data_IF_994474953201
#
_entry.id   IF_994474953201
#
_cell.length_a   1.000
_cell.length_b   1.000
_cell.length_c   1.000
_cell.angle_alpha   90.00
_cell.angle_beta   90.00
_cell.angle_gamma   90.00
#
_symmetry.space_group_name_H-M   'P 1'
#
loop_
_entity.id
_entity.type
_entity.pdbx_description
1 polymer ?
#
# COMPACT_ATOMS: atom_id res chain seq x y z
N UNK A 1 21.31 2.80 -19.33
CA UNK A 1 21.54 2.49 -18.05
C UNK A 1 20.13 2.08 -17.05
N UNK A 2 19.72 1.26 -17.23
CA UNK A 2 18.02 1.07 -16.75
C UNK A 2 17.51 0.81 -15.16
N UNK A 3 16.77 1.63 -14.81
CA UNK A 3 16.68 2.29 -13.24
C UNK A 3 15.93 0.92 -12.90
N UNK A 4 16.37 0.14 -12.29
CA UNK A 4 16.42 -1.20 -11.45
C UNK A 4 16.25 -1.16 -9.69
N UNK A 5 16.75 0.26 -9.34
CA UNK A 5 16.95 0.55 -7.93
C UNK A 5 16.29 0.76 -7.35
N UNK A 6 14.99 0.57 -7.26
CA UNK A 6 13.78 0.86 -5.83
C UNK A 6 12.64 0.42 -5.59
N UNK A 7 13.39 -1.35 -5.97
CA UNK A 7 12.37 -2.03 -5.38
C UNK A 7 12.84 -3.09 -4.12
N UNK A 8 13.73 -2.64 -3.55
CA UNK A 8 14.50 -3.71 -3.38
C UNK A 8 14.75 -4.13 -1.45
N UNK A 9 14.18 -3.06 -0.68
CA UNK A 9 14.54 -2.97 0.86
C UNK A 9 13.13 -3.71 1.38
N UNK A 10 11.92 -3.65 1.05
CA UNK A 10 11.07 -4.34 1.87
C UNK A 10 11.27 -5.94 3.03
N UNK A 11 12.63 -6.01 2.58
CA UNK A 11 12.95 -6.98 2.78
C UNK A 11 13.66 -7.20 4.05
N UNK A 12 14.11 -5.69 4.52
CA UNK A 12 15.32 -5.55 5.42
C UNK A 12 14.93 -5.10 6.95
N UNK A 13 13.00 -5.07 6.91
CA UNK A 13 12.91 -4.24 8.08
C UNK A 13 12.40 -4.93 9.41
N UNK A 14 12.72 -6.30 9.69
CA UNK A 14 13.01 -7.62 10.20
C UNK A 14 13.40 -7.06 11.43
N UNK A 15 14.70 -6.18 11.60
CA UNK A 15 15.51 -5.87 12.33
C UNK A 15 14.26 -4.76 13.65
N UNK A 16 13.00 -4.21 13.70
CA UNK A 16 12.51 -2.96 14.34
C UNK A 16 11.62 -4.33 14.99
N UNK A 17 11.52 -5.73 15.49
CA UNK A 17 10.66 -6.74 15.87
C UNK A 17 11.00 -6.49 17.04
N UNK A 18 10.20 -6.14 17.97
CA UNK A 18 10.64 -5.60 19.93
C UNK A 18 10.84 -6.79 20.49
N UNK A 19 11.53 -7.77 20.13
CA UNK A 19 12.11 -8.91 20.24
C UNK A 19 10.89 -9.54 21.89
N UNK A 20 10.25 -9.04 21.88
CA UNK A 20 9.64 -9.61 23.07
C UNK A 20 7.63 -10.10 22.76
N UNK A 21 6.99 -10.60 23.51
CA UNK A 21 5.46 -11.00 23.05
C UNK A 21 5.16 -9.20 23.63
N UNK A 22 4.05 -9.16 22.69
CA UNK A 22 2.68 -8.34 22.90
C UNK A 22 1.27 -8.83 22.77
N UNK A 23 0.02 -8.36 23.30
CA UNK A 23 -1.00 -9.00 23.11
C UNK A 23 -1.38 -9.38 21.83
N UNK A 24 -2.65 -10.18 21.88
CA UNK A 24 -2.59 -10.88 19.89
C UNK A 24 -3.61 -9.62 19.57
N UNK A 25 -3.00 -9.54 18.20
CA UNK A 25 -3.70 -8.59 17.06
C UNK A 25 -5.56 -8.99 17.07
N UNK A 26 -6.77 -8.03 17.64
CA UNK A 26 -7.37 -8.43 17.39
C UNK A 26 -8.63 -7.59 16.81
N UNK A 27 -10.05 -7.53 16.85
CA UNK A 27 -10.64 -6.22 16.11
C UNK A 27 -10.80 -6.55 14.53
N UNK A 28 -9.92 -6.56 14.18
CA UNK A 28 -10.50 -6.36 12.20
C UNK A 28 -10.95 -7.58 12.02
N UNK A 29 -11.29 -8.83 12.34
CA UNK A 29 -11.98 -9.82 12.25
C UNK A 29 -13.56 -9.50 12.34
N UNK A 30 -13.78 -8.81 12.88
CA UNK A 30 -15.62 -7.85 13.57
C UNK A 30 -15.43 -6.95 12.35
N UNK A 31 -14.88 -6.58 11.62
CA UNK A 31 -14.87 -5.65 10.01
C UNK A 31 -15.56 -6.23 9.00
N UNK A 32 -16.43 -5.43 8.48
CA UNK A 32 -17.10 -5.64 7.40
C UNK A 32 -16.07 -5.91 5.99
N UNK A 33 -16.10 -6.88 5.43
CA UNK A 33 -15.54 -7.03 4.14
C UNK A 33 -15.73 -5.29 2.96
N UNK A 34 -14.88 -4.80 2.60
CA UNK A 34 -15.58 -3.60 1.60
C UNK A 34 -14.38 -3.25 0.82
N UNK A 35 -14.62 -2.21 -0.04
CA UNK A 35 -14.12 -2.15 -1.04
C UNK A 35 -12.36 -1.38 -0.91
N UNK A 36 -11.16 -1.56 -2.13
CA UNK A 36 -10.27 -1.04 -1.04
C UNK A 36 -9.97 0.53 -0.66
N UNK A 37 -11.26 1.61 -1.72
CA UNK A 37 -11.26 2.64 -1.25
C UNK A 37 -11.68 2.79 0.06
N UNK A 38 -12.91 2.48 0.72
CA UNK A 38 -13.59 2.09 1.52
C UNK A 38 -12.50 1.73 3.12
N UNK A 39 -11.78 0.67 3.01
CA UNK A 39 -10.56 0.30 3.46
C UNK A 39 -9.62 0.99 3.88
N UNK A 40 -9.12 1.66 3.03
CA UNK A 40 -8.37 2.90 2.94
C UNK A 40 -8.74 4.21 3.67
N UNK A 41 -10.33 4.65 3.48
CA UNK A 41 -10.54 6.07 3.89
C UNK A 41 -9.91 6.12 5.53
N UNK A 42 -9.78 5.64 6.54
CA UNK A 42 -9.45 5.74 7.25
C UNK A 42 -7.77 6.22 7.66
N UNK A 43 -7.12 5.81 6.72
CA UNK A 43 -5.62 5.54 6.52
C UNK A 43 -5.42 6.87 6.27
N UNK A 44 -6.05 7.77 5.34
CA UNK A 44 -5.59 8.76 4.71
C UNK A 44 -4.85 9.96 5.56
N UNK A 45 -5.10 10.04 6.76
CA UNK A 45 -5.01 11.13 8.32
C UNK A 45 -3.59 10.46 8.47
N UNK A 46 -2.80 9.51 8.11
CA UNK A 46 -2.06 8.45 8.95
C UNK A 46 -0.92 8.06 8.04
N UNK A 47 -1.29 8.02 6.82
CA UNK A 47 -0.46 7.32 5.13
C UNK A 47 -0.54 8.34 4.24
N UNK A 48 0.45 9.17 3.89
CA UNK A 48 1.21 9.76 2.98
C UNK A 48 0.63 9.56 1.35
N UNK A 49 0.04 10.24 0.94
CA UNK A 49 -0.14 9.84 -0.41
C UNK A 49 -1.06 8.60 -1.07
N UNK A 50 -1.60 7.82 -0.02
CA UNK A 50 -2.62 6.72 -0.30
C UNK A 50 -3.64 6.87 -1.05
N UNK A 51 -3.89 8.01 -1.04
CA UNK A 51 -5.58 8.36 -2.10
C UNK A 51 -4.71 8.53 -3.84
N UNK A 52 -3.39 8.93 -4.02
CA UNK A 52 -3.06 8.41 -5.19
C UNK A 52 -2.31 7.54 -5.51
N UNK A 53 -1.72 6.66 -4.70
CA UNK A 53 -1.68 5.09 -4.50
C UNK A 53 -2.78 4.10 -5.37
N UNK A 54 -3.49 4.43 -4.07
CA UNK A 54 -4.42 3.57 -4.42
C UNK A 54 -5.21 3.90 -6.18
N UNK A 55 -5.12 5.07 -6.35
CA UNK A 55 -5.55 5.92 -7.90
C UNK A 55 -4.69 4.89 -8.95
N UNK A 56 -3.20 5.16 -8.88
CA UNK A 56 -2.22 4.53 -9.31
C UNK A 56 -2.39 2.95 -9.47
N UNK A 57 -2.45 2.21 -8.84
CA UNK A 57 -2.40 0.55 -8.14
C UNK A 57 -3.85 0.32 -9.46
N UNK A 58 -5.17 0.71 -9.13
CA UNK A 58 -6.07 0.85 -10.19
C UNK A 58 -6.28 0.71 -11.39
N UNK A 59 -5.40 1.82 -12.07
CA UNK A 59 -5.02 2.13 -13.22
C UNK A 59 -4.09 1.08 -13.83
N UNK A 60 -3.60 0.44 -13.35
CA UNK A 60 -3.07 -0.76 -13.56
C UNK A 60 -3.86 -1.75 -14.02
N UNK A 61 -5.07 -2.37 -14.33
CA UNK A 61 -5.88 -2.89 -14.64
C UNK A 61 -5.74 -4.11 -13.69
N UNK A 62 -5.18 -4.46 -12.64
CA UNK A 62 -5.21 -6.16 -12.49
C UNK A 62 -5.95 -6.91 -13.14
N UNK A 63 -5.81 -8.09 -13.56
CA UNK A 63 -6.61 -9.16 -13.73
C UNK A 63 -6.57 -10.14 -12.36
N UNK A 64 -7.72 -10.16 -11.48
CA UNK A 64 -7.15 -10.50 -10.44
C UNK A 64 -7.66 -12.74 -10.66
N UNK A 65 -6.64 -13.66 -9.84
CA UNK A 65 -6.68 -14.51 -9.99
C UNK A 65 -6.59 -15.09 -8.90
N UNK A 66 -6.56 -16.63 -8.12
CA UNK A 66 -6.89 -17.24 -7.49
C UNK A 66 -7.45 -17.20 -6.61
N UNK A 67 -8.87 -16.93 -7.72
CA UNK A 67 -10.39 -16.30 -6.51
C UNK A 67 -10.45 -15.05 -5.73
N UNK A 68 -9.36 -14.56 -5.94
CA UNK A 68 -9.04 -13.25 -5.03
C UNK A 68 -10.48 -12.37 -6.12
N UNK A 69 -11.16 -11.35 -5.76
CA UNK A 69 -11.69 -10.20 -5.80
C UNK A 69 -10.27 -9.41 -6.90
N UNK A 70 -11.12 -8.15 -6.95
CA UNK A 70 -10.33 -6.96 -7.89
C UNK A 70 -9.62 -6.23 -6.83
N UNK A 71 -10.67 -5.83 -5.19
CA UNK A 71 -10.66 -5.04 -4.41
C UNK A 71 -9.06 -6.29 -3.20
N UNK A 72 -9.50 -7.45 -3.00
CA UNK A 72 -8.12 -8.10 -2.78
C UNK A 72 -6.96 -8.31 -3.39
N UNK A 73 -7.20 -7.88 -4.75
CA UNK A 73 -5.88 -8.37 -5.33
C UNK A 73 -5.62 -6.62 -5.38
N UNK A 74 -5.92 -5.64 -5.38
CA UNK A 74 -5.12 -4.20 -4.92
C UNK A 74 -4.89 -3.96 -3.95
N UNK A 75 -5.47 -5.11 -2.75
CA UNK A 75 -5.10 -4.72 -1.78
C UNK A 75 -3.78 -5.18 -1.14
N UNK A 76 -3.07 -6.53 -1.93
CA UNK A 76 -1.91 -6.87 -1.89
C UNK A 76 -1.29 -5.68 -2.94
N UNK A 77 -1.59 -5.60 -4.20
CA UNK A 77 -0.34 -4.93 -4.69
C UNK A 77 -0.35 -3.11 -4.26
N UNK A 78 -1.41 -2.59 -3.24
CA UNK A 78 -1.18 -1.32 -2.20
C UNK A 78 -0.06 -1.69 -1.27
N UNK A 79 -0.12 -2.82 -0.41
CA UNK A 79 0.91 -3.13 0.66
C UNK A 79 2.65 -3.58 0.00
N UNK A 80 2.21 -3.84 -1.04
CA UNK A 80 3.79 -4.84 -2.20
C UNK A 80 4.67 -3.32 -2.63
N UNK A 81 3.75 -2.55 -3.27
CA UNK A 81 4.10 -0.86 -3.98
C UNK A 81 4.96 -0.35 -2.65
N UNK A 82 6.51 0.24 -3.41
CA UNK A 82 7.39 1.07 -2.75
C UNK A 82 6.67 2.63 -3.52
N UNK A 83 6.94 3.69 -2.57
CA UNK A 83 7.38 4.68 -3.30
C UNK A 83 7.83 5.63 -2.14
N UNK A 84 8.53 6.79 -3.15
CA UNK A 84 9.20 8.06 -2.67
C UNK A 84 8.11 8.61 -1.67
N UNK A 85 8.83 9.51 -0.66
CA UNK A 85 10.76 8.99 0.16
C UNK A 85 9.74 7.84 0.60
N UNK A 86 11.04 6.71 0.25
CA UNK A 86 10.56 5.35 0.97
C UNK A 86 9.74 5.08 2.10
N UNK A 87 10.03 5.65 3.45
CA UNK A 87 9.53 5.74 5.31
C UNK A 87 7.76 6.18 4.40
N UNK A 88 7.16 6.87 3.66
CA UNK A 88 5.85 6.97 3.50
C UNK A 88 5.09 5.51 3.00
N UNK A 89 5.87 4.21 2.52
CA UNK A 89 5.47 3.37 1.64
C UNK A 89 4.38 2.67 2.89
N UNK A 90 3.23 1.89 2.35
CA UNK A 90 2.33 1.45 2.54
C UNK A 90 3.16 -0.08 3.66
N UNK A 91 3.65 -0.52 3.35
CA UNK A 91 4.11 -1.92 3.86
C UNK A 91 5.01 -1.14 5.40
N UNK A 92 5.55 -0.03 5.06
CA UNK A 92 6.39 0.53 6.12
C UNK A 92 5.99 0.82 7.38
N UNK A 93 5.08 1.79 7.14
CA UNK A 93 4.05 1.99 8.34
C UNK A 93 2.90 1.11 8.79
N UNK A 94 2.57 0.09 8.05
CA UNK A 94 1.83 -0.93 8.42
C UNK A 94 2.51 -1.49 9.25
N UNK A 95 3.79 -2.06 9.07
CA UNK A 95 4.63 -2.97 10.11
C UNK A 95 5.48 -2.20 11.37
N UNK A 96 5.55 -1.36 11.31
CA UNK A 96 5.97 -0.52 12.13
C UNK A 96 5.14 -0.32 13.24
N UNK A 97 3.38 0.24 12.72
CA UNK A 97 2.06 -0.13 14.11
C UNK A 97 1.97 -1.23 14.16
N UNK A 98 2.56 -2.62 13.23
CA UNK A 98 2.01 -3.93 13.66
C UNK A 98 2.98 -4.21 15.06
N UNK A 99 4.36 -3.79 14.84
CA UNK A 99 5.48 -3.70 16.21
C UNK A 99 5.49 -3.33 17.04
N UNK A 100 4.35 -1.97 17.08
CA UNK A 100 4.79 -1.13 18.03
C UNK A 100 3.98 -1.36 19.29
N UNK A 101 4.22 -1.32 20.86
CA UNK A 101 3.37 -1.67 21.41
C UNK A 101 2.30 -0.93 22.46
N UNK A 102 2.13 -0.14 21.96
CA UNK A 102 0.67 0.96 21.93
C UNK A 102 -0.01 0.44 20.65
N UNK A 103 0.62 -0.80 20.01
CA UNK A 103 -0.51 -0.63 18.77
C UNK A 103 -2.06 -1.04 18.70
N UNK A 104 -2.59 -1.25 19.81
CA UNK A 104 -3.85 -1.18 20.55
C UNK A 104 -4.62 0.00 19.88
N UNK A 105 -3.82 1.27 20.21
CA UNK A 105 -4.48 2.04 20.29
C UNK A 105 -4.26 2.89 18.56
N UNK A 106 -2.83 2.43 18.01
CA UNK A 106 -2.87 2.75 16.97
C UNK A 106 -3.70 1.87 15.32
N UNK A 107 -3.85 0.81 15.81
CA UNK A 107 -4.12 -0.13 14.50
C UNK A 107 -5.85 0.14 14.62
N UNK A 108 -6.85 0.63 15.36
CA UNK A 108 -8.07 0.14 15.25
C UNK A 108 -8.43 1.44 13.11
N UNK A 109 -7.55 2.32 12.73
CA UNK A 109 -7.56 2.90 11.16
C UNK A 109 -7.37 2.10 10.67
N UNK A 110 -5.90 0.97 10.64
CA UNK A 110 -6.47 -0.22 9.68
C UNK A 110 -7.22 -1.79 9.63
N UNK A 111 -7.74 -1.15 10.88
CA UNK A 111 -8.71 -2.45 10.94
C UNK A 111 -9.70 -2.69 9.54
N UNK A 112 -10.09 -2.27 8.71
CA UNK A 112 -10.95 -2.95 7.53
C UNK A 112 -10.14 -3.23 6.77
N UNK A 113 -8.79 -2.38 6.52
CA UNK A 113 -7.78 -3.18 5.44
C UNK A 113 -7.05 -4.37 6.00
N UNK A 114 -6.78 -4.27 6.91
CA UNK A 114 -6.32 -6.06 7.31
C UNK A 114 -7.33 -7.30 7.16
N UNK A 115 -8.98 -6.24 7.21
CA UNK A 115 -9.47 -7.28 7.39
C UNK A 115 -9.90 -8.10 5.63
N UNK A 116 -9.60 -6.87 4.62
CA UNK A 116 -9.31 -7.02 3.23
C UNK A 116 -8.35 -7.43 2.97
N UNK A 117 -7.13 -7.45 3.16
CA UNK A 117 -5.80 -7.87 3.04
C UNK A 117 -5.69 -9.43 3.93
N UNK A 118 -5.91 -9.20 4.98
CA UNK A 118 -6.21 -10.81 5.38
C UNK A 118 -6.93 -12.06 4.97
N UNK A 119 -8.65 -11.39 4.39
CA UNK A 119 -8.92 -12.28 3.41
C UNK A 119 -7.96 -12.68 1.93
N UNK A 120 -7.65 -11.62 1.50
CA UNK A 120 -7.27 -12.11 0.19
C UNK A 120 -5.80 -13.00 0.16
N UNK A 121 -5.09 -12.83 1.65
CA UNK A 121 -3.96 -13.69 1.85
C UNK A 121 -4.78 -15.20 2.38
N UNK A 122 -5.63 -15.04 2.96
CA UNK A 122 -6.27 -16.25 3.31
C UNK A 122 -6.57 -17.30 2.24
N UNK A 123 -7.34 -16.64 1.24
CA UNK A 123 -7.40 -17.54 -0.23
C UNK A 123 -6.38 -18.35 -1.32
N UNK A 124 -5.01 -17.47 -0.61
CA UNK A 124 -4.04 -18.05 -1.24
C UNK A 124 -3.58 -19.59 -1.25
N UNK A 125 -3.20 -20.18 -1.71
CA UNK A 125 -2.49 -21.66 -1.49
C UNK A 125 -1.15 -21.02 -0.79
N UNK A 126 -0.68 -21.88 0.51
CA UNK A 126 0.74 -21.92 0.71
C UNK A 126 1.76 -22.44 -0.21
N UNK A 127 2.82 -21.94 -0.58
CA UNK A 127 3.59 -22.00 -1.53
C UNK A 127 4.33 -23.37 -1.89
N UNK A 128 3.94 -24.25 -1.24
CA UNK A 128 4.43 -25.46 -1.21
C UNK A 128 5.93 -26.01 -0.98
N UNK A 129 6.63 -24.46 -0.55
CA UNK A 129 7.84 -25.02 -0.59
C UNK A 129 8.29 -24.62 1.15
N UNK A 130 9.06 -24.89 1.32
CA UNK A 130 9.34 -25.36 2.53
C UNK A 130 10.16 -24.51 3.21
N UNK A 131 11.09 -23.82 2.89
CA UNK A 131 12.31 -23.16 2.73
C UNK A 131 12.22 -21.92 2.33
N UNK A 132 12.45 -20.81 2.37
CA UNK A 132 12.37 -19.85 1.97
C UNK A 132 13.61 -18.57 2.58
N UNK A 133 13.85 -17.26 2.22
CA UNK A 133 15.17 -16.70 2.77
C UNK A 133 14.60 -15.31 2.83
N UNK A 134 15.36 -14.37 3.53
CA UNK A 134 14.87 -12.87 3.75
C UNK A 134 16.66 -12.37 3.99
N UNK A 135 17.10 -11.47 3.56
CA UNK A 135 18.30 -10.63 3.74
C UNK A 135 18.09 -9.16 4.34
N UNK A 136 18.98 -9.20 5.56
CA UNK A 136 18.88 -8.17 6.17
C UNK A 136 20.16 -7.49 6.07
N UNK A 137 20.71 -6.11 5.92
CA UNK A 137 21.63 -5.06 6.30
C UNK A 137 22.29 -4.93 7.42
N UNK A 138 22.00 -6.14 8.44
CA UNK A 138 22.31 -5.79 9.84
C UNK A 138 22.67 -6.43 10.29
N UNK A 139 23.84 -6.93 11.49
CA UNK A 139 23.95 -8.28 12.12
C UNK A 139 23.16 -8.20 12.92
N UNK A 140 21.85 -9.09 12.90
CA UNK A 140 21.16 -9.73 13.83
C UNK A 140 21.33 -11.12 14.92
N UNK A 141 22.84 -11.77 14.97
CA UNK A 141 23.10 -13.20 16.05
C UNK A 141 22.89 -12.59 17.14
N UNK A 142 22.70 -11.13 18.04
CA UNK A 142 22.94 -10.86 19.20
C UNK A 142 21.10 -10.87 19.68
N UNK A 143 20.57 -10.51 18.75
CA UNK A 143 18.98 -10.50 18.58
C UNK A 143 18.62 -11.92 18.70
N UNK A 144 19.17 -12.70 17.85
CA UNK A 144 18.39 -14.18 17.41
C UNK A 144 19.38 -15.02 18.43
N UNK A 145 19.44 -15.60 19.51
CA UNK A 145 19.74 -16.01 20.00
C UNK A 145 19.46 -17.94 20.04
N UNK A 146 20.02 -18.92 19.83
CA UNK A 146 20.03 -20.08 19.67
C UNK A 146 18.86 -20.61 20.60
N UNK A 147 18.03 -21.36 20.77
CA UNK A 147 17.26 -22.11 21.41
C UNK A 147 15.95 -21.10 21.89
N UNK A 148 15.99 -19.80 21.58
CA UNK A 148 15.18 -18.71 21.57
C UNK A 148 13.76 -19.03 20.96
N UNK A 149 12.86 -18.61 21.67
CA UNK A 149 11.35 -18.24 20.57
C UNK A 149 11.15 -16.70 20.28
N UNK A 150 11.43 -16.29 19.17
CA UNK A 150 10.71 -14.84 18.87
C UNK A 150 9.08 -14.84 18.43
N UNK A 151 8.64 -13.87 17.92
CA UNK A 151 7.68 -13.40 17.00
C UNK A 151 7.83 -12.93 16.51
N UNK A 152 7.49 -12.52 14.87
CA UNK A 152 7.51 -11.60 13.92
C UNK A 152 5.79 -11.03 13.65
N UNK A 153 6.14 -9.24 14.45
CA UNK A 153 4.42 -9.19 14.41
C UNK A 153 4.51 -8.20 13.50
N UNK A 154 5.34 -7.79 12.50
CA UNK A 154 4.81 -7.63 11.23
C UNK A 154 4.77 -8.64 10.03
N UNK A 155 4.59 -8.09 9.09
CA UNK A 155 4.11 -8.97 7.60
C UNK A 155 5.32 -8.90 7.48
N UNK A 156 6.28 -10.08 7.02
CA UNK A 156 7.31 -10.66 6.35
C UNK A 156 7.85 -10.83 5.13
N UNK A 157 8.48 -10.30 4.07
CA UNK A 157 9.03 -10.58 2.92
C UNK A 157 9.59 -11.32 2.82
N UNK A 158 9.61 -12.39 1.86
CA UNK A 158 10.71 -13.16 1.62
C UNK A 158 10.85 -13.98 0.78
N UNK A 159 11.63 -14.27 -0.02
CA UNK A 159 12.00 -15.01 -1.54
C UNK A 159 12.06 -16.43 -1.45
N UNK A 160 12.15 -17.65 -2.60
CA UNK A 160 12.25 -18.80 -2.47
C UNK A 160 13.96 -19.05 -3.36
N UNK A 161 14.15 -17.70 -3.81
CA UNK A 161 15.65 -18.32 -4.53
C UNK A 161 16.06 -17.27 -4.08
N UNK A 162 17.48 -17.34 -3.62
CA UNK A 162 18.95 -16.49 -3.01
C UNK A 162 19.58 -16.05 -4.38
N UNK A 163 19.27 -16.18 -5.20
CA UNK A 163 19.69 -15.08 -6.25
C UNK A 163 19.07 -13.69 -6.12
N UNK A 164 17.77 -13.89 -5.80
CA UNK A 164 17.35 -12.23 -5.58
C UNK A 164 17.98 -11.67 -4.57
N UNK A 165 18.44 -11.96 -3.83
CA UNK A 165 19.47 -11.76 -3.04
C UNK A 165 20.81 -11.43 -2.78
N UNK A 166 21.19 -11.53 -4.31
CA UNK A 166 22.63 -11.19 -4.98
C UNK A 166 22.80 -9.77 -5.26
N UNK A 167 21.29 -9.26 -5.69
CA UNK A 167 20.89 -7.64 -5.86
C UNK A 167 21.48 -6.98 -4.97
N UNK A 168 22.11 -5.99 -5.09
CA UNK A 168 23.08 -4.82 -4.23
C UNK A 168 22.00 -4.21 -3.39
N UNK A 169 20.58 -3.74 -3.90
CA UNK A 169 19.74 -3.20 -3.38
C UNK A 169 19.08 -3.28 -2.30
N UNK A 170 18.93 -5.04 -2.03
CA UNK A 170 18.28 -6.27 -1.44
C UNK A 170 19.27 -6.51 -0.27
N UNK A 171 20.17 -7.25 -0.50
CA UNK A 171 21.53 -7.31 -0.03
C UNK A 171 22.79 -7.48 -0.05
N UNK A 172 22.87 -7.85 -1.23
CA UNK A 172 24.12 -7.63 -1.78
C UNK A 172 25.64 -8.43 -1.42
N UNK A 173 26.37 -7.92 -1.43
CA UNK A 173 27.82 -8.75 -1.63
C UNK A 173 28.43 -7.83 -0.27
N UNK A 174 28.45 -6.51 0.16
CA UNK A 174 29.00 -5.95 0.86
C UNK A 174 28.34 -5.23 2.18
N UNK A 175 28.76 -5.08 2.99
CA UNK A 175 28.64 -4.75 4.32
C UNK A 175 27.99 -5.54 5.22
N UNK A 176 28.01 -5.66 6.36
CA UNK A 176 27.13 -6.28 7.70
C UNK A 176 26.09 -6.34 7.18
N UNK A 177 25.48 -8.04 7.30
CA UNK A 177 24.59 -8.65 7.19
C UNK A 177 24.00 -9.89 7.29
N UNK A 178 22.85 -10.30 7.50
CA UNK A 178 22.47 -11.51 7.99
C UNK A 178 21.33 -12.54 7.04
N UNK A 179 21.71 -13.33 6.44
CA UNK A 179 20.27 -14.29 5.71
C UNK A 179 20.30 -15.10 6.79
N UNK A 180 18.66 -14.90 6.52
CA UNK A 180 17.96 -15.64 7.61
C UNK A 180 17.62 -16.85 6.65
N UNK A 181 17.48 -17.84 7.06
CA UNK A 181 16.68 -18.93 6.49
C UNK A 181 15.94 -20.03 7.25
N UNK A 182 14.81 -20.26 6.68
CA UNK A 182 13.05 -19.67 7.30
C UNK A 182 12.42 -21.32 6.57
N UNK A 183 12.51 -22.48 7.75
CA UNK A 183 11.87 -23.90 7.48
C UNK A 183 10.06 -22.98 8.04
N UNK A 184 9.36 -23.18 6.60
CA UNK A 184 7.85 -22.63 7.36
C UNK A 184 7.01 -23.33 6.26
N UNK A 185 5.53 -23.71 6.37
CA UNK A 185 4.80 -23.88 5.74
C UNK A 185 3.36 -23.11 5.38
N UNK A 186 3.53 -21.63 6.13
CA UNK A 186 2.74 -20.92 6.06
C UNK A 186 3.16 -19.65 5.13
N UNK A 187 3.81 -19.52 4.29
CA UNK A 187 3.96 -18.28 3.33
C UNK A 187 3.19 -18.38 2.26
N UNK A 188 2.76 -16.57 1.58
CA UNK A 188 1.81 -16.78 0.87
C UNK A 188 2.89 -15.92 -0.89
N UNK A 189 2.32 -17.14 -1.76
CA UNK A 189 3.11 -16.37 -3.08
C UNK A 189 2.19 -15.57 -3.06
N UNK A 190 3.00 -14.10 -3.27
CA UNK A 190 1.65 -12.86 -3.61
C UNK A 190 2.33 -12.70 -5.29
N UNK A 191 3.00 -13.31 -5.85
CA UNK A 191 4.13 -12.36 -7.21
C UNK A 191 2.96 -11.93 -8.05
N UNK A 192 1.54 -12.90 -8.69
CA UNK A 192 0.39 -12.62 -8.90
C UNK A 192 -0.45 -10.98 -8.84
N UNK A 193 -0.10 -11.03 -7.83
CA UNK A 193 -0.79 -9.67 -6.97
C UNK A 193 0.18 -8.78 -6.62
N UNK A 194 1.04 -8.87 -6.42
CA UNK A 194 2.03 -7.95 -5.99
C UNK A 194 2.21 -6.64 -7.04
N UNK A 195 2.65 -5.61 -6.86
CA UNK A 195 3.50 -4.28 -7.87
C UNK A 195 4.54 -4.88 -8.40
N UNK A 196 5.18 -5.68 -7.63
CA UNK A 196 6.46 -5.63 -7.95
C UNK A 196 6.71 -7.41 -8.74
N UNK A 197 5.69 -8.07 -9.80
CA UNK A 197 6.13 -9.74 -10.35
C UNK A 197 7.00 -10.00 -10.19
N UNK A 198 8.28 -9.12 -10.35
CA UNK A 198 9.61 -10.14 -11.01
C UNK A 198 10.17 -10.90 -9.72
N UNK A 199 9.67 -9.88 -8.29
CA UNK A 199 10.75 -10.50 -7.18
C UNK A 199 10.78 -11.74 -6.23
N UNK A 200 9.44 -12.86 -6.96
CA UNK A 200 8.96 -14.16 -6.62
C UNK A 200 8.29 -14.11 -4.84
N UNK A 201 8.25 -12.90 -4.82
CA UNK A 201 7.76 -12.53 -3.21
C UNK A 201 6.61 -13.82 -2.39
N UNK A 202 7.76 -14.07 -1.07
CA UNK A 202 6.88 -14.82 -0.45
C UNK A 202 6.35 -14.17 0.78
N UNK A 203 5.32 -13.99 1.04
CA UNK A 203 4.47 -13.08 2.25
C UNK A 203 4.30 -13.95 3.48
N UNK A 204 5.08 -13.67 4.93
CA UNK A 204 4.74 -14.52 6.01
C UNK A 204 3.48 -13.12 6.22
N UNK A 205 2.55 -13.75 7.26
CA UNK A 205 1.71 -13.11 7.91
C UNK A 205 2.11 -12.11 9.21
N UNK A 206 1.42 -11.09 9.54
CA UNK A 206 1.80 -11.06 10.96
C UNK A 206 1.70 -12.08 12.53
N UNK A 207 2.32 -11.96 13.53
CA UNK A 207 1.94 -12.90 14.58
C UNK A 207 2.76 -14.25 14.60
N UNK A 208 3.42 -14.28 13.23
CA UNK A 208 4.46 -15.65 13.27
C UNK A 208 5.17 -16.26 14.24
N UNK A 209 5.53 -17.29 15.10
CA UNK A 209 6.51 -17.53 15.85
C UNK A 209 7.60 -18.20 15.39
N UNK A 210 8.55 -18.47 16.08
CA UNK A 210 9.99 -18.84 15.68
C UNK A 210 10.61 -19.30 16.38
N UNK A 211 10.95 -20.79 16.22
CA UNK A 211 12.46 -21.08 17.17
C UNK A 211 13.67 -20.57 16.18
N UNK A 212 14.59 -19.82 16.97
CA UNK A 212 15.71 -20.04 16.41
C UNK A 212 16.86 -21.21 16.69
N UNK A 213 17.13 -21.91 15.21
CA UNK A 213 17.48 -22.90 15.52
C UNK A 213 19.29 -23.38 15.48
N UNK A 214 19.87 -22.09 14.91
CA UNK A 214 21.12 -22.20 14.68
C UNK A 214 21.63 -20.76 14.28
N UNK A 215 22.84 -19.69 14.80
CA UNK A 215 23.40 -18.87 14.22
C UNK A 215 24.94 -19.33 13.88
N UNK A 216 25.18 -18.66 12.56
CA UNK A 216 26.85 -19.00 12.01
C UNK A 216 27.37 -17.64 11.73
N UNK A 217 29.23 -17.38 11.74
CA UNK A 217 29.26 -16.55 11.63
C UNK A 217 29.75 -16.99 9.73
N UNK A 218 29.48 -16.27 8.92
CA UNK A 218 30.07 -16.91 7.26
C UNK A 218 31.22 -16.00 6.91
N UNK A 219 31.54 -15.22 7.97
CA UNK A 219 33.33 -14.51 7.19
C UNK A 219 32.86 -13.26 6.49
N UNK A 220 33.47 -12.29 6.22
CA UNK A 220 33.04 -11.12 4.69
C UNK A 220 32.02 -10.28 5.47
N UNK A 221 31.75 -10.17 6.67
CA UNK A 221 30.46 -9.50 7.49
C UNK A 221 29.48 -10.04 7.37
N UNK A 222 28.76 -11.64 6.93
CA UNK A 222 28.20 -11.92 6.70
C UNK A 222 27.44 -13.08 7.37
N UNK A 223 26.46 -13.32 8.40
CA UNK A 223 26.09 -14.04 9.35
C UNK A 223 24.61 -14.36 8.35
N UNK A 224 24.64 -16.40 9.33
CA UNK A 224 23.30 -16.62 8.68
C UNK A 224 22.40 -17.38 9.69
N UNK A 225 21.28 -17.09 9.92
CA UNK A 225 20.40 -17.44 11.36
C UNK A 225 19.73 -18.25 10.53
N UNK A 226 19.42 -19.67 11.38
CA UNK A 226 18.07 -20.77 11.33
C UNK A 226 17.56 -20.59 12.04
N UNK A 227 15.69 -19.99 11.18
CA UNK A 227 14.74 -20.10 11.73
C UNK A 227 13.62 -21.81 11.32
N UNK A 228 13.06 -21.44 12.32
CA UNK A 228 11.68 -23.03 12.44
C UNK A 228 10.16 -22.40 12.86
N UNK A 229 9.70 -21.75 11.77
CA UNK A 229 8.26 -21.73 12.20
C UNK A 229 7.42 -22.92 12.72
N UNK A 230 7.17 -22.08 14.00
CA UNK A 230 6.27 -22.98 15.43
C UNK A 230 5.19 -22.91 15.34
N UNK A 231 3.86 -23.82 15.61
CA UNK A 231 2.75 -23.32 16.04
C UNK A 231 2.70 -22.34 17.53
N UNK A 232 2.20 -21.16 17.49
CA UNK A 232 2.01 -20.55 19.00
C UNK A 232 0.88 -21.43 19.74
N UNK A 233 1.18 -21.40 20.87
CA UNK A 233 0.17 -22.00 22.08
C UNK A 233 -1.03 -21.02 22.08
N UNK A 234 -1.10 -20.21 21.88
CA UNK A 234 -2.12 -19.47 21.39
C UNK A 234 -2.14 -18.68 20.65
N UNK A 235 -3.00 -18.03 19.73
CA UNK A 235 -2.65 -17.09 17.98
C UNK A 235 -2.80 -16.16 18.71
N UNK A 236 -1.56 -15.60 18.06
CA UNK A 236 -1.22 -13.81 18.10
C UNK A 236 -1.85 -13.26 17.18
N UNK A 237 -3.01 -13.36 16.58
CA UNK A 237 -3.72 -13.03 15.57
C UNK A 237 -4.98 -13.57 15.24
N UNK A 238 -6.25 -12.91 15.49
CA UNK A 238 -7.32 -13.24 15.24
C UNK A 238 -7.72 -14.03 13.79
N UNK A 239 -8.42 -15.26 13.74
CA UNK A 239 -8.49 -15.97 12.13
C UNK A 239 -9.91 -15.00 11.54
N UNK A 240 -9.60 -15.36 10.35
CA UNK A 240 -10.72 -14.90 9.54
C UNK A 240 -11.94 -15.83 8.98
N UNK A 241 -12.87 -16.09 9.59
CA UNK A 241 -13.86 -17.05 9.67
C UNK A 241 -14.52 -16.62 7.72
N UNK A 242 -14.70 -17.27 6.83
CA UNK A 242 -14.81 -17.36 5.25
C UNK A 242 -16.30 -17.47 5.12
N UNK A 243 -17.01 -17.25 6.21
CA UNK A 243 -19.03 -17.22 6.41
C UNK A 243 -19.14 -15.24 6.09
N UNK A 244 -18.87 -14.92 4.62
CA UNK A 244 -20.26 -13.58 4.50
C UNK A 244 -20.47 -13.97 3.25
N UNK A 245 -21.81 -14.42 2.78
CA UNK A 245 -22.19 -14.45 1.73
C UNK A 245 -22.31 -12.71 1.36
N UNK A 246 -22.66 -12.69 0.17
CA UNK A 246 -23.05 -11.21 -0.68
C UNK A 246 -24.21 -10.70 0.12
N UNK A 247 -24.45 -9.85 0.64
CA UNK A 247 -25.79 -9.41 0.96
C UNK A 247 -26.13 -9.35 -0.31
N UNK A 248 -27.53 -10.10 -0.53
CA UNK A 248 -28.53 -10.00 -1.48
C UNK A 248 -29.44 -8.89 -1.00
N UNK A 249 -29.64 -8.34 -1.98
CA UNK A 249 -30.84 -6.74 -2.10
C UNK A 249 -31.72 -7.97 -1.76
N UNK A 250 -32.84 -8.30 -1.26
CA UNK A 250 -34.14 -8.44 -1.97
C UNK A 250 -35.25 -8.98 -0.37
N UNK A 251 -35.93 -7.79 -0.11
CA UNK A 251 -36.68 -8.20 0.70
C UNK A 251 -38.39 -6.91 0.32
N UNK A 252 -39.18 -7.85 -0.84
CA UNK A 252 -39.97 -7.55 -1.50
C UNK A 252 -41.30 -7.82 -0.25
N UNK A 253 -41.37 -6.62 0.53
CA UNK A 253 -42.63 -7.02 1.17
C UNK A 253 -43.58 -6.80 0.38
N UNK A 254 -44.42 -7.57 0.22
CA UNK A 254 -45.99 -8.03 -0.79
C UNK A 254 -46.67 -7.27 0.19
N UNK A 255 -47.80 -5.90 -0.23
CA UNK A 255 -48.52 -4.82 0.36
C UNK A 255 -49.93 -5.06 -0.43
N UNK A 256 -51.02 -5.92 -0.37
CA UNK A 256 -52.33 -6.41 -0.75
C UNK A 256 -52.98 -4.94 -0.94
N UNK A 257 -53.87 -4.68 -2.14
CA UNK A 257 -54.79 -3.64 -2.64
C UNK A 257 -55.39 -3.82 -1.48
N UNK A 258 -56.58 -3.16 -1.35
CA UNK A 258 -57.66 -2.73 -1.23
C UNK A 258 -58.14 -1.09 -1.39
N UNK A 259 -59.31 -0.90 -1.81
CA UNK A 259 -59.71 0.42 -2.81
C UNK A 259 -60.80 0.62 -2.39
N UNK A 260 -60.81 1.94 -1.82
CA UNK A 260 -61.68 3.06 -1.39
C UNK A 260 -61.99 4.48 -2.20
N UNK A 261 -63.08 5.18 -2.37
CA UNK A 261 -63.39 6.20 -3.08
C UNK A 261 -63.21 7.50 -3.13
N UNK A 262 -62.85 8.68 -3.14
CA UNK A 262 -63.28 9.77 -3.63
C UNK A 262 -64.02 10.96 -2.25
N UNK A 263 -63.75 12.20 -2.27
CA UNK A 263 -63.67 12.80 -3.28
C UNK A 263 -62.90 14.11 -3.48
N UNK A 264 -62.35 15.20 -3.82
CA UNK A 264 -61.92 16.08 -4.02
C UNK A 264 -62.23 17.63 -3.69
N UNK A 265 -61.21 18.16 -2.90
CA UNK A 265 -61.16 19.64 -2.64
C UNK A 265 -59.93 20.38 -3.21
N UNK A 266 -60.87 21.26 -4.23
CA UNK A 266 -59.94 22.37 -4.78
C UNK A 266 -59.21 23.30 -3.59
N UNK A 267 -57.99 23.78 -3.93
CA UNK A 267 -57.45 25.17 -3.49
C UNK A 267 -56.26 25.54 -4.09
N UNK A 268 -56.64 26.89 -4.55
CA UNK A 268 -55.62 27.72 -5.65
C UNK A 268 -54.35 28.40 -4.85
N UNK A 269 -53.18 28.10 -6.10
CA UNK A 269 -52.03 29.12 -6.09
C UNK A 269 -51.91 29.91 -5.15
N UNK A 270 -50.43 30.22 -4.52
CA UNK A 270 -49.61 31.04 -4.94
C UNK A 270 -48.06 30.71 -5.42
N UNK A 271 -47.95 32.09 -6.51
CA UNK A 271 -46.53 31.97 -7.38
C UNK A 271 -45.34 32.00 -6.38
N UNK A 272 -44.64 31.61 -6.62
CA UNK A 272 -43.29 31.97 -6.13
C UNK A 272 -42.19 31.96 -7.58
N UNK A 273 -41.83 33.08 -7.51
CA UNK A 273 -41.27 33.67 -8.57
C UNK A 273 -39.35 32.81 -8.26
N UNK A 274 -38.80 32.01 -9.59
CA UNK A 274 -37.44 31.57 -9.36
C UNK A 274 -36.35 32.86 -9.00
N UNK A 275 -35.52 32.44 -8.21
CA UNK A 275 -34.43 33.72 -8.57
C UNK A 275 -33.49 33.28 -9.51
N UNK A 276 -32.87 34.27 -10.57
CA UNK A 276 -32.19 33.92 -11.42
C UNK A 276 -30.84 32.65 -11.02
N UNK A 277 -30.91 31.74 -11.67
CA UNK A 277 -29.51 30.90 -11.34
C UNK A 277 -28.70 31.45 -11.93
N UNK A 278 -27.12 31.55 -12.06
CA UNK A 278 -26.47 32.48 -12.77
C UNK A 278 -25.73 31.32 -13.56
N UNK A 279 -25.70 32.01 -14.76
CA UNK A 279 -25.35 31.19 -16.62
C UNK A 279 -24.29 30.33 -16.05
N UNK A 280 -24.08 29.53 -16.81
CA UNK A 280 -22.78 28.29 -16.43
C UNK A 280 -21.56 29.21 -17.48
N UNK A 281 -20.58 29.84 -17.13
CA UNK A 281 -19.89 29.78 -17.91
C UNK A 281 -19.34 29.33 -18.81
N UNK A 282 -19.21 29.83 -19.86
CA UNK A 282 -18.23 28.68 -21.56
C UNK A 282 -16.82 28.02 -20.74
N UNK A 283 -16.86 26.78 -21.12
CA UNK A 283 -15.76 26.27 -20.99
C UNK A 283 -14.53 26.78 -21.33
N UNK A 284 -13.72 27.23 -20.46
CA UNK A 284 -12.32 27.52 -20.71
C UNK A 284 -12.10 26.91 -21.70
N UNK A 285 -11.82 26.78 -23.29
CA UNK A 285 -10.82 26.45 -23.89
C UNK A 285 -9.50 26.03 -23.26
N UNK A 286 -8.84 25.00 -22.94
CA UNK A 286 -7.47 24.68 -22.31
C UNK A 286 -6.42 25.54 -23.09
N UNK A 287 -5.73 26.65 -22.97
CA UNK A 287 -4.70 27.31 -22.94
C UNK A 287 -3.80 26.61 -23.38
N UNK A 288 -2.77 25.74 -24.43
CA UNK A 288 -1.93 24.92 -24.54
C UNK A 288 -0.90 25.55 -24.81
N UNK A 289 0.52 26.17 -24.29
CA UNK A 289 1.39 26.77 -24.59
C UNK A 289 2.75 25.53 -24.63
N UNK A 290 3.27 25.86 -25.93
CA UNK A 290 5.05 24.88 -25.65
C UNK A 290 6.29 25.87 -25.86
N UNK A 291 6.92 25.48 -25.19
CA UNK A 291 8.66 26.15 -25.90
C UNK A 291 9.92 24.49 -25.75
N UNK A 292 8.98 23.67 -26.00
CA UNK A 292 9.72 22.23 -26.06
C UNK A 292 10.90 22.81 -27.33
N UNK A 293 11.91 22.35 -26.81
CA UNK A 293 13.15 22.03 -27.87
C UNK A 293 13.66 23.60 -28.16
N UNK A 294 13.52 24.81 -27.34
CA UNK A 294 13.51 26.46 -27.55
C UNK A 294 15.27 26.91 -26.56
N UNK A 295 15.45 25.97 -26.10
CA UNK A 295 17.15 26.23 -25.29
C UNK A 295 16.96 27.08 -24.52
N UNK A 296 15.31 26.93 -24.09
CA UNK A 296 15.05 27.55 -22.60
C UNK A 296 16.44 27.03 -21.29
N UNK A 297 16.39 28.54 -20.88
CA UNK A 297 17.42 27.94 -19.57
C UNK A 297 16.89 28.85 -18.45
N UNK A 298 17.40 28.54 -16.84
CA UNK A 298 16.72 28.94 -15.74
C UNK A 298 17.03 31.23 -15.74
N UNK A 299 17.34 31.35 -16.56
CA UNK A 299 17.60 32.93 -16.62
C UNK A 299 15.94 33.07 -17.45
N UNK A 300 15.11 32.28 -18.61
CA UNK A 300 13.87 32.47 -19.42
C UNK A 300 12.73 32.53 -18.10
N UNK A 301 12.95 31.35 -17.52
CA UNK A 301 12.11 30.94 -16.58
C UNK A 301 10.75 32.37 -15.93
N UNK A 302 11.31 32.91 -15.53
CA UNK A 302 10.44 34.48 -15.41
C UNK A 302 10.29 35.25 -16.19
N UNK A 303 10.49 34.87 -17.71
CA UNK A 303 9.66 35.79 -18.77
C UNK A 303 8.66 35.31 -19.08
N UNK A 304 8.82 33.38 -18.99
CA UNK A 304 7.86 32.49 -18.74
C UNK A 304 6.97 32.72 -18.42
N UNK A 305 7.03 32.60 -16.74
CA UNK A 305 6.27 32.37 -16.04
C UNK A 305 5.01 33.69 -16.43
N UNK A 306 5.46 34.80 -16.68
CA UNK A 306 4.37 35.76 -16.91
C UNK A 306 3.80 35.93 -17.84
N UNK A 307 4.67 35.27 -18.87
CA UNK A 307 4.04 35.19 -20.26
C UNK A 307 2.73 34.17 -20.64
N UNK A 308 2.99 33.02 -20.20
CA UNK A 308 2.12 31.95 -20.10
C UNK A 308 1.07 31.43 -19.68
N UNK A 309 2.30 31.79 -18.12
CA UNK A 309 1.15 31.47 -16.93
C UNK A 309 0.35 32.63 -16.23
N UNK A 310 1.04 34.19 -16.54
CA UNK A 310 0.30 35.12 -15.81
C UNK A 310 -0.85 35.33 -16.56
N UNK A 311 0.01 35.81 -17.69
CA UNK A 311 -1.06 36.45 -18.99
C UNK A 311 -1.68 35.62 -19.86
N UNK A 312 -1.38 34.61 -20.64
CA UNK A 312 -1.90 33.64 -20.93
C UNK A 312 -2.76 33.33 -20.69
N UNK A 313 -2.71 32.64 -19.18
CA UNK A 313 -3.58 31.98 -17.76
C UNK A 313 -3.52 30.48 -18.66
N UNK A 314 -2.29 29.76 -19.04
CA UNK A 314 -2.21 28.69 -19.83
C UNK A 314 -2.37 27.51 -18.41
N UNK A 315 -3.64 26.43 -19.39
CA UNK A 315 -3.52 25.40 -18.66
C UNK A 315 -2.67 24.08 -18.92
N UNK A 316 -1.92 24.25 -19.85
CA UNK A 316 -0.56 23.24 -20.13
C UNK A 316 0.43 23.86 -20.72
N UNK A 317 1.61 23.76 -20.12
CA UNK A 317 2.39 24.20 -20.24
C UNK A 317 4.08 23.47 -20.66
N UNK A 318 4.46 23.68 -21.91
CA UNK A 318 5.41 22.11 -22.06
C UNK A 318 6.71 22.68 -22.31
N UNK A 319 7.60 22.21 -21.83
CA UNK A 319 9.17 22.89 -21.33
C UNK A 319 10.21 21.43 -21.83
N UNK A 320 9.44 20.98 -22.45
CA UNK A 320 10.46 19.47 -22.69
C UNK A 320 11.62 19.89 -23.59
N UNK A 321 13.23 19.48 -23.33
CA UNK A 321 14.01 18.98 -23.85
C UNK A 321 14.39 20.57 -24.14
N UNK A 322 14.55 21.27 -22.59
CA UNK A 322 15.36 22.55 -22.60
C UNK A 322 16.37 22.43 -21.59
N UNK A 323 17.09 23.53 -21.74
CA UNK A 323 18.04 23.58 -20.70
C UNK A 323 18.03 23.98 -18.84
N UNK A 324 16.69 23.67 -18.60
CA UNK A 324 16.64 23.99 -17.16
C UNK A 324 16.84 23.00 -16.36
N UNK A 325 17.22 23.54 -15.05
CA UNK A 325 17.88 23.20 -13.69
C UNK A 325 17.03 23.33 -12.66
N UNK A 326 17.16 22.28 -11.51
CA UNK A 326 16.40 22.48 -10.55
C UNK A 326 16.06 24.27 -9.67
N UNK A 327 16.96 24.96 -10.45
CA UNK A 327 16.75 26.61 -10.14
C UNK A 327 15.41 27.61 -10.66
N UNK A 328 15.50 26.52 -11.97
CA UNK A 328 14.48 26.87 -12.87
C UNK A 328 12.75 26.32 -12.55
N UNK A 329 13.21 25.09 -12.24
CA UNK A 329 11.85 24.28 -12.02
C UNK A 329 11.41 25.26 -10.59
N UNK A 330 11.92 25.32 -9.30
CA UNK A 330 12.00 25.99 -8.55
C UNK A 330 11.28 27.03 -8.92
N UNK A 331 11.63 27.83 -9.80
CA UNK A 331 10.73 29.23 -9.91
C UNK A 331 9.62 28.98 -10.26
N UNK A 332 9.43 27.73 -11.53
CA UNK A 332 8.25 27.61 -11.81
C UNK A 332 7.04 27.02 -11.00
N UNK A 333 7.35 26.32 -9.71
CA UNK A 333 6.72 25.30 -8.41
C UNK A 333 5.79 26.50 -8.10
N UNK A 334 6.78 27.55 -7.33
CA UNK A 334 6.48 28.48 -6.72
C UNK A 334 5.44 29.47 -7.06
N UNK A 335 5.14 29.61 -8.76
CA UNK A 335 4.35 30.64 -8.68
C UNK A 335 3.06 29.69 -8.97
N UNK A 336 3.41 28.13 -9.45
CA UNK A 336 2.18 27.78 -9.42
C UNK A 336 1.20 27.50 -8.06
N UNK A 337 1.77 27.51 -7.33
CA UNK A 337 1.16 27.57 -5.65
C UNK A 337 0.41 28.96 -5.56
N UNK A 338 0.41 30.10 -6.24
CA UNK A 338 0.22 31.36 -6.09
C UNK A 338 -0.76 31.43 -7.31
N UNK A 339 -1.33 30.79 -8.19
CA UNK A 339 -2.03 31.05 -9.11
C UNK A 339 -3.26 29.96 -9.14
N UNK A 340 -4.14 30.53 -7.98
CA UNK A 340 -5.60 29.87 -7.80
C UNK A 340 -6.61 30.85 -8.46
#
# INVERSE_FOLDING_TARGET
MADGSRDAYRFSDVDGEPMRRLPPIRGFENMPLVSLEEATQPLIPHVPEIEHMVYIIQGNNIKPKDNLTVDESLSIALYSMEWSPRKNSFYIILNETLRNSNREEMLPPWFKFLRLFLTALSKLPPTGRRTIFRGVKLDLRQKYTEGTRIVWWGFSSCTTTVGVLENDAFFGKNGTRTLLTIECDSGKDIRQHSFYQKEDEILLLPGREFEVVSSMDMGHSLSMIQLKEIVPRFPNIASITSSNPPATSTTTKTVTAATTTKPVAVAAAAAAVPKPTPKPKPPVQPVKVSYRQKNITDADIPRIIKEAIVQQQCTELNLYDNKITYEGAAMLAKELLNNT
#
